data_IF_169168789833
#
_entry.id   IF_169168789833
#
_cell.length_a   1.000
_cell.length_b   1.000
_cell.length_c   1.000
_cell.angle_alpha   90.00
_cell.angle_beta   90.00
_cell.angle_gamma   90.00
#
_symmetry.space_group_name_H-M   'P 1'
#
loop_
_entity.id
_entity.type
_entity.pdbx_description
1 polymer ?
#
# COMPACT_ATOMS: atom_id res chain seq x y z
N UNK A 1 -39.10 119.84 -57.17
CA UNK A 1 -38.83 118.17 -56.47
C UNK A 1 -37.54 117.99 -56.61
N UNK A 2 -36.58 119.01 -57.06
CA UNK A 2 -35.27 118.83 -56.97
C UNK A 2 -34.28 119.01 -55.21
N UNK A 3 -35.15 119.55 -55.06
CA UNK A 3 -34.65 119.92 -53.15
C UNK A 3 -35.08 118.56 -52.00
N UNK A 4 -36.27 117.98 -52.33
CA UNK A 4 -37.03 116.93 -51.34
C UNK A 4 -35.85 115.84 -52.15
N UNK A 5 -35.79 115.09 -53.14
CA UNK A 5 -34.62 114.30 -53.41
C UNK A 5 -33.19 114.42 -53.44
N UNK A 6 -32.14 115.44 -53.02
CA UNK A 6 -31.39 115.74 -52.43
C UNK A 6 -31.76 115.50 -50.99
N UNK A 7 -32.38 115.95 -49.79
CA UNK A 7 -32.54 115.67 -48.22
C UNK A 7 -32.81 113.73 -48.42
N UNK A 8 -33.66 113.01 -49.43
CA UNK A 8 -33.79 111.82 -49.65
C UNK A 8 -32.37 110.88 -49.33
N UNK A 9 -31.76 111.34 -50.40
CA UNK A 9 -30.12 110.65 -50.57
C UNK A 9 -29.35 111.59 -49.38
N UNK A 10 -29.15 112.35 -48.71
CA UNK A 10 -28.57 112.53 -47.78
C UNK A 10 -28.89 111.55 -46.53
N UNK A 11 -30.23 111.82 -46.27
CA UNK A 11 -30.41 110.42 -45.02
C UNK A 11 -30.31 109.02 -45.92
N UNK A 12 -30.64 108.30 -46.99
CA UNK A 12 -30.03 107.30 -47.17
C UNK A 12 -28.59 106.95 -47.08
N UNK A 13 -27.75 108.35 -47.38
CA UNK A 13 -26.60 108.19 -47.27
C UNK A 13 -25.63 107.93 -45.38
N UNK A 14 -26.52 108.95 -44.88
CA UNK A 14 -26.46 108.79 -43.45
C UNK A 14 -26.71 107.61 -42.91
N UNK A 15 -27.98 106.68 -43.46
CA UNK A 15 -28.90 105.91 -42.98
C UNK A 15 -27.57 104.27 -42.97
N UNK A 16 -26.56 104.71 -43.90
CA UNK A 16 -25.96 103.13 -44.52
C UNK A 16 -24.43 103.58 -43.92
N UNK A 17 -24.79 105.12 -43.46
CA UNK A 17 -23.36 105.30 -41.94
C UNK A 17 -23.77 104.21 -40.96
N UNK A 18 -25.30 104.15 -40.79
CA UNK A 18 -25.44 103.65 -39.35
C UNK A 18 -25.78 102.22 -39.39
N UNK A 19 -25.35 101.13 -40.29
CA UNK A 19 -24.90 100.21 -40.39
C UNK A 19 -24.13 99.77 -39.46
N UNK A 20 -24.29 100.22 -38.01
CA UNK A 20 -23.02 99.36 -36.92
C UNK A 20 -22.42 98.28 -37.60
N UNK A 21 -21.13 98.82 -37.42
CA UNK A 21 -19.82 96.99 -37.48
C UNK A 21 -20.39 96.76 -36.15
N UNK A 22 -20.98 95.45 -36.05
CA UNK A 22 -20.72 94.23 -35.03
C UNK A 22 -19.47 94.13 -35.39
N UNK A 23 -18.76 94.10 -34.52
CA UNK A 23 -17.23 93.84 -33.76
C UNK A 23 -17.19 92.49 -33.68
N UNK A 24 -17.39 91.75 -34.90
CA UNK A 24 -16.72 90.39 -34.73
C UNK A 24 -15.16 90.57 -33.74
N UNK A 25 -14.87 89.97 -32.70
CA UNK A 25 -14.20 89.55 -31.77
C UNK A 25 -12.88 88.60 -33.17
N UNK A 26 -12.13 89.26 -33.94
CA UNK A 26 -11.36 88.46 -34.36
C UNK A 26 -10.35 87.38 -33.40
N UNK A 27 -10.58 86.38 -33.36
CA UNK A 27 -9.97 85.43 -33.06
C UNK A 27 -8.50 85.55 -33.77
N UNK A 28 -7.60 86.82 -33.26
CA UNK A 28 -6.27 87.16 -33.67
C UNK A 28 -5.62 85.40 -33.11
N UNK A 29 -5.17 84.87 -33.98
CA UNK A 29 -3.87 83.95 -34.25
C UNK A 29 -2.96 84.39 -33.79
N UNK A 30 -1.48 83.65 -32.97
CA UNK A 30 -0.23 84.43 -32.88
C UNK A 30 0.35 83.50 -32.61
N UNK A 31 1.38 83.60 -33.57
CA UNK A 31 2.36 82.41 -33.44
C UNK A 31 3.56 82.90 -32.00
N UNK A 32 3.89 81.35 -31.05
CA UNK A 32 4.89 81.15 -30.34
C UNK A 32 5.54 80.86 -29.91
N UNK A 33 6.87 81.46 -29.83
CA UNK A 33 8.16 80.52 -29.58
C UNK A 33 8.14 79.49 -28.24
N UNK A 34 8.06 78.69 -28.23
CA UNK A 34 8.03 78.02 -26.74
C UNK A 34 9.36 76.86 -26.51
N UNK A 35 9.74 77.03 -25.27
CA UNK A 35 11.19 75.88 -25.14
C UNK A 35 10.18 74.74 -23.79
N UNK A 36 10.84 73.52 -24.17
CA UNK A 36 9.91 72.41 -24.00
C UNK A 36 11.29 72.19 -22.88
N UNK A 37 11.31 71.81 -21.68
CA UNK A 37 12.59 71.30 -20.74
C UNK A 37 12.32 70.46 -19.96
N UNK A 38 11.46 69.58 -20.39
CA UNK A 38 11.09 68.40 -19.32
C UNK A 38 10.52 68.92 -18.08
N UNK A 39 9.96 69.27 -18.26
CA UNK A 39 9.15 70.17 -16.66
C UNK A 39 8.02 69.26 -16.26
N UNK A 40 9.14 69.22 -14.92
CA UNK A 40 8.32 67.90 -13.89
C UNK A 40 6.92 68.91 -12.76
N UNK A 41 5.75 68.34 -12.91
CA UNK A 41 4.88 68.76 -11.47
C UNK A 41 4.81 67.86 -10.34
N UNK A 42 4.95 68.55 -9.37
CA UNK A 42 4.43 67.64 -8.18
C UNK A 42 3.41 67.92 -7.18
N UNK A 43 2.34 67.05 -7.25
CA UNK A 43 1.07 67.66 -6.68
C UNK A 43 1.04 66.88 -5.46
N UNK A 44 0.79 67.54 -3.91
CA UNK A 44 1.38 66.65 -2.75
C UNK A 44 1.78 65.61 -2.34
N UNK A 45 3.13 65.86 -2.87
CA UNK A 45 4.25 64.88 -2.71
C UNK A 45 4.31 63.72 -4.02
N UNK A 46 3.43 63.50 -4.70
CA UNK A 46 3.12 62.81 -5.95
C UNK A 46 3.86 63.71 -7.20
N UNK A 47 5.18 62.75 -7.96
CA UNK A 47 5.02 63.24 -9.29
C UNK A 47 3.66 62.57 -10.53
N UNK A 48 3.42 63.66 -11.19
CA UNK A 48 2.35 63.32 -12.17
C UNK A 48 2.60 63.74 -12.75
N UNK A 49 2.28 62.40 -14.45
CA UNK A 49 2.69 62.11 -15.70
C UNK A 49 1.56 63.20 -16.03
N UNK A 50 2.42 63.88 -17.38
CA UNK A 50 2.12 65.39 -17.91
C UNK A 50 1.36 64.57 -19.32
N UNK A 51 2.13 63.48 -19.67
CA UNK A 51 1.61 62.61 -21.09
C UNK A 51 1.80 63.67 -22.34
N UNK A 52 1.12 63.53 -23.43
CA UNK A 52 0.95 64.76 -24.83
C UNK A 52 0.21 65.74 -24.13
N UNK A 53 0.51 66.97 -23.28
CA UNK A 53 0.20 67.96 -22.95
C UNK A 53 1.34 68.16 -22.19
N UNK A 54 2.72 68.38 -22.65
CA UNK A 54 3.82 69.18 -21.86
C UNK A 54 4.13 70.17 -21.53
N UNK A 55 3.95 70.42 -20.28
CA UNK A 55 4.31 71.83 -19.40
C UNK A 55 5.54 72.39 -20.62
N UNK A 56 5.82 74.09 -20.82
CA UNK A 56 6.54 74.49 -21.58
C UNK A 56 6.70 76.05 -20.89
N UNK A 57 7.96 76.65 -21.56
CA UNK A 57 8.18 77.78 -21.12
C UNK A 57 8.26 79.13 -21.86
N UNK A 58 7.09 80.48 -21.95
CA UNK A 58 7.40 81.07 -23.09
C UNK A 58 7.07 82.48 -21.86
N UNK A 59 8.32 83.26 -22.44
CA UNK A 59 8.22 84.73 -22.25
C UNK A 59 8.68 84.54 -20.32
N UNK A 60 9.52 83.88 -20.10
CA UNK A 60 10.20 83.69 -18.94
C UNK A 60 9.02 83.14 -17.59
N UNK A 61 7.38 82.81 -18.80
CA UNK A 61 6.80 82.07 -17.57
C UNK A 61 6.64 80.51 -18.17
N UNK A 62 6.36 79.62 -16.85
CA UNK A 62 5.62 78.44 -17.06
C UNK A 62 4.52 78.46 -17.05
N UNK A 63 4.28 77.33 -18.48
CA UNK A 63 2.68 77.37 -18.69
C UNK A 63 2.19 76.07 -18.49
N UNK A 64 1.28 75.80 -17.68
CA UNK A 64 0.83 74.13 -16.81
C UNK A 64 -0.30 74.06 -17.30
N UNK A 65 -0.61 72.61 -17.60
CA UNK A 65 -1.81 72.39 -18.02
C UNK A 65 -2.91 72.16 -16.46
N UNK A 66 -3.57 73.03 -16.64
CA UNK A 66 -4.53 73.61 -15.82
C UNK A 66 -5.46 72.11 -15.30
N UNK A 67 -6.21 71.53 -16.14
CA UNK A 67 -6.91 70.09 -16.00
C UNK A 67 -6.18 69.39 -14.93
N UNK A 68 -4.74 69.12 -15.48
CA UNK A 68 -3.74 67.77 -14.94
C UNK A 68 -3.71 68.37 -13.47
N UNK A 69 -3.25 69.57 -13.35
CA UNK A 69 -2.89 70.08 -11.43
C UNK A 69 -4.35 69.85 -11.18
N UNK A 70 -5.45 70.17 -11.45
CA UNK A 70 -6.93 70.34 -10.47
C UNK A 70 -7.41 68.87 -10.91
N UNK A 71 -6.79 68.16 -11.35
CA UNK A 71 -7.52 66.69 -11.35
C UNK A 71 -6.53 65.90 -10.10
N UNK A 72 -5.04 66.28 -10.07
CA UNK A 72 -4.40 65.59 -9.25
C UNK A 72 -4.62 66.58 -7.49
N UNK A 73 -5.51 67.56 -7.75
CA UNK A 73 -6.13 67.94 -6.41
C UNK A 73 -7.42 67.66 -6.36
N UNK A 74 -8.48 66.58 -6.93
CA UNK A 74 -9.38 65.94 -6.62
C UNK A 74 -10.46 67.37 -7.04
N UNK A 75 -10.03 67.76 -8.02
CA UNK A 75 -11.00 68.80 -8.74
C UNK A 75 -11.71 68.66 -9.39
N UNK A 76 -13.18 69.19 -9.81
CA UNK A 76 -13.38 68.82 -11.44
C UNK A 76 -13.65 69.85 -12.44
N UNK A 77 -13.42 69.59 -13.19
CA UNK A 77 -12.54 70.88 -14.50
C UNK A 77 -13.75 70.84 -15.46
N UNK A 78 -14.28 71.85 -15.79
CA UNK A 78 -15.21 71.92 -16.95
C UNK A 78 -14.67 72.94 -17.71
N UNK A 79 -15.16 73.22 -19.47
CA UNK A 79 -14.71 74.29 -20.01
C UNK A 79 -16.40 74.50 -20.55
N UNK A 80 -16.35 75.94 -20.59
CA UNK A 80 -17.45 76.58 -20.88
C UNK A 80 -16.90 77.38 -22.65
N UNK A 81 -17.42 76.82 -23.24
CA UNK A 81 -16.97 77.58 -25.04
C UNK A 81 -17.76 78.18 -24.92
N UNK A 82 -18.62 78.93 -24.20
CA UNK A 82 -19.22 80.46 -24.97
C UNK A 82 -18.99 81.34 -24.25
N UNK A 83 -18.11 81.32 -23.15
CA UNK A 83 -17.36 82.45 -22.17
C UNK A 83 -16.51 82.41 -22.20
N UNK A 84 -15.26 81.01 -22.95
CA UNK A 84 -13.97 80.68 -22.80
C UNK A 84 -13.54 80.93 -21.27
N UNK A 85 -13.97 80.12 -20.94
CA UNK A 85 -14.25 79.90 -19.26
C UNK A 85 -13.66 78.45 -18.80
N UNK A 86 -12.41 78.79 -17.99
CA UNK A 86 -12.50 77.02 -16.99
C UNK A 86 -12.77 77.09 -15.96
N UNK A 87 -13.84 76.44 -15.96
CA UNK A 87 -14.79 76.23 -14.60
C UNK A 87 -13.87 75.21 -12.88
N UNK A 88 -13.65 75.17 -12.00
CA UNK A 88 -13.17 74.44 -11.24
C UNK A 88 -13.50 74.51 -10.18
N UNK A 89 -13.91 73.24 -9.76
CA UNK A 89 -15.16 73.02 -8.42
C UNK A 89 -14.81 71.89 -8.18
N UNK A 90 -15.44 71.85 -6.51
CA UNK A 90 -15.08 70.78 -5.78
C UNK A 90 -15.80 69.94 -6.14
N UNK A 91 -15.94 68.48 -5.73
CA UNK A 91 -16.94 67.33 -6.00
C UNK A 91 -17.95 67.93 -5.47
N UNK A 92 -19.15 67.81 -5.67
CA UNK A 92 -20.45 67.87 -5.71
C UNK A 92 -20.62 66.62 -4.47
N UNK A 93 -21.72 66.64 -3.57
CA UNK A 93 -22.16 65.54 -2.55
C UNK A 93 -22.67 64.32 -3.37
N UNK A 94 -23.17 64.80 -4.38
CA UNK A 94 -23.66 63.12 -5.39
C UNK A 94 -22.34 63.01 -5.69
N UNK A 95 -21.47 63.08 -6.17
CA UNK A 95 -20.68 62.52 -6.84
C UNK A 95 -19.71 61.72 -5.73
N UNK A 96 -19.62 62.06 -4.65
CA UNK A 96 -18.87 61.81 -3.73
C UNK A 96 -19.59 60.41 -2.76
N UNK A 97 -20.93 60.69 -3.14
CA UNK A 97 -22.01 59.76 -2.13
C UNK A 97 -21.45 58.36 -3.15
N UNK A 98 -21.32 58.24 -4.99
CA UNK A 98 -20.97 57.41 -5.45
C UNK A 98 -19.79 57.14 -5.66
N UNK A 99 -18.64 57.61 -5.12
CA UNK A 99 -17.45 56.99 -5.15
C UNK A 99 -17.05 56.13 -3.69
N UNK A 100 -18.08 56.63 -2.59
CA UNK A 100 -18.41 56.15 -1.29
C UNK A 100 -19.22 54.88 -1.44
N UNK A 101 -19.89 55.03 -2.02
CA UNK A 101 -21.13 53.40 -2.41
C UNK A 101 -19.94 52.50 -3.30
N UNK A 102 -19.42 53.19 -4.10
CA UNK A 102 -18.37 52.33 -4.95
C UNK A 102 -17.52 51.17 -4.37
N UNK A 103 -17.13 52.04 -3.10
CA UNK A 103 -15.47 51.38 -2.53
C UNK A 103 -16.50 50.88 -1.34
N UNK A 104 -17.22 50.87 -0.74
CA UNK A 104 -18.36 49.97 -0.07
C UNK A 104 -18.87 48.75 -0.51
N UNK A 105 -19.25 48.53 -1.69
CA UNK A 105 -19.64 47.64 -2.70
C UNK A 105 -18.19 46.71 -3.03
N UNK A 106 -17.24 47.87 -3.01
CA UNK A 106 -15.68 46.51 -2.75
C UNK A 106 -15.13 46.53 -1.86
N UNK A 107 -15.06 46.75 -0.71
CA UNK A 107 -15.30 46.63 0.45
C UNK A 107 -16.01 45.06 1.31
N UNK A 108 -17.57 45.26 0.76
CA UNK A 108 -18.17 43.76 0.86
C UNK A 108 -17.57 42.85 0.40
N UNK A 109 -17.14 43.18 -1.31
CA UNK A 109 -16.79 42.19 -2.12
C UNK A 109 -15.37 40.80 -1.92
N UNK A 110 -14.52 42.12 -1.23
CA UNK A 110 -12.95 41.91 -0.60
C UNK A 110 -13.35 41.33 1.06
N UNK A 111 -14.52 41.20 1.86
CA UNK A 111 -14.90 40.90 3.17
C UNK A 111 -15.41 39.42 2.26
N UNK A 112 -15.93 39.52 1.87
CA UNK A 112 -16.65 37.90 1.28
C UNK A 112 -15.72 37.40 1.22
N UNK A 113 -14.21 37.67 -0.03
CA UNK A 113 -13.26 36.52 -0.53
C UNK A 113 -12.82 36.44 0.79
N UNK A 114 -12.40 37.10 1.96
CA UNK A 114 -11.37 37.07 3.23
C UNK A 114 -12.28 35.99 3.82
N UNK A 115 -13.59 35.93 4.06
CA UNK A 115 -14.06 34.88 4.46
C UNK A 115 -14.31 33.39 4.12
N UNK A 116 -14.29 33.74 2.63
CA UNK A 116 -14.14 32.36 1.97
C UNK A 116 -12.85 31.67 1.89
N UNK A 117 -11.81 32.36 2.13
CA UNK A 117 -10.68 32.06 2.74
C UNK A 117 -9.54 31.76 4.18
N UNK A 118 -10.65 32.29 5.00
CA UNK A 118 -10.36 31.83 6.27
C UNK A 118 -11.15 30.50 6.07
N UNK A 119 -12.69 30.05 5.74
CA UNK A 119 -13.02 28.67 5.41
C UNK A 119 -12.53 27.82 4.72
N UNK A 120 -11.08 28.08 4.11
CA UNK A 120 -10.36 27.00 3.32
C UNK A 120 -9.21 27.12 4.01
N UNK A 121 -8.27 27.86 4.70
CA UNK A 121 -7.35 27.69 5.36
C UNK A 121 -7.69 26.58 6.58
N UNK A 122 -9.18 27.16 7.38
CA UNK A 122 -9.85 25.90 8.21
C UNK A 122 -9.41 24.82 7.91
N UNK A 123 -10.21 24.35 6.90
CA UNK A 123 -10.44 23.06 5.98
C UNK A 123 -8.82 22.26 5.63
N UNK A 124 -7.53 23.11 5.05
CA UNK A 124 -6.40 23.15 4.95
C UNK A 124 -5.64 22.48 6.24
N UNK A 125 -6.17 23.50 7.53
CA UNK A 125 -4.99 23.18 8.79
C UNK A 125 -5.56 21.45 9.05
N UNK A 126 -7.17 21.21 8.92
CA UNK A 126 -7.72 20.20 9.50
C UNK A 126 -7.08 18.76 8.53
N UNK A 127 -6.72 19.18 7.14
CA UNK A 127 -6.32 18.08 6.49
C UNK A 127 -4.89 17.83 6.85
N UNK A 128 -4.21 18.89 7.27
CA UNK A 128 -2.55 18.77 8.18
C UNK A 128 -2.63 18.10 9.18
N UNK A 129 -3.46 18.17 9.75
CA UNK A 129 -3.94 17.77 11.42
C UNK A 129 -3.91 16.15 11.43
N UNK A 130 -4.70 16.07 10.00
CA UNK A 130 -4.78 13.87 10.01
C UNK A 130 -3.88 13.38 9.24
N UNK A 131 -3.46 14.26 8.43
CA UNK A 131 -2.06 13.84 7.73
C UNK A 131 -0.85 13.45 8.53
N UNK A 132 -0.54 14.66 9.72
CA UNK A 132 0.49 14.20 10.87
C UNK A 132 0.02 13.27 11.58
N UNK A 133 -1.06 13.06 11.87
CA UNK A 133 -1.60 11.93 12.56
C UNK A 133 -1.31 10.66 11.90
N UNK A 134 -2.12 10.41 10.59
CA UNK A 134 -1.42 9.52 10.25
C UNK A 134 -0.32 8.83 9.85
N UNK A 135 0.80 10.01 9.75
CA UNK A 135 2.01 10.18 9.65
C UNK A 135 2.70 9.24 10.77
N UNK A 136 2.76 9.71 12.02
CA UNK A 136 3.08 9.54 13.15
C UNK A 136 2.82 7.86 13.97
N UNK A 137 1.70 7.67 13.04
CA UNK A 137 1.47 6.22 13.37
C UNK A 137 2.36 5.18 12.17
N UNK A 138 2.13 5.98 11.33
CA UNK A 138 3.23 4.94 10.35
C UNK A 138 4.38 5.20 11.19
N UNK A 139 5.42 5.98 11.33
CA UNK A 139 6.82 6.22 11.99
C UNK A 139 6.72 5.77 13.29
N UNK A 140 5.50 5.49 13.87
CA UNK A 140 5.77 4.70 15.40
C UNK A 140 5.77 2.94 14.98
N UNK A 141 4.88 2.36 13.70
CA UNK A 141 5.00 1.10 13.39
C UNK A 141 6.65 0.93 12.85
N UNK A 142 7.18 1.74 12.48
CA UNK A 142 8.36 1.16 11.58
C UNK A 142 9.50 1.69 12.76
N UNK A 143 9.42 2.04 13.85
CA UNK A 143 10.41 1.61 14.58
C UNK A 143 10.03 0.94 15.52
N UNK A 144 9.18 -0.09 15.74
CA UNK A 144 8.94 -1.35 16.45
C UNK A 144 8.28 -2.39 15.14
N UNK A 145 8.69 -2.47 14.35
CA UNK A 145 8.44 -3.17 13.18
C UNK A 145 8.36 -4.94 13.95
N UNK A 146 9.17 -5.22 14.43
CA UNK A 146 9.11 -6.56 15.09
C UNK A 146 8.20 -6.43 16.14
N UNK A 147 8.38 -6.09 16.94
CA UNK A 147 7.43 -6.30 18.26
C UNK A 147 5.56 -6.23 17.67
N UNK A 148 5.57 -5.24 16.50
CA UNK A 148 4.19 -5.35 15.46
C UNK A 148 3.82 -6.91 14.96
N UNK A 149 4.90 -7.03 14.41
CA UNK A 149 4.36 -8.43 14.24
C UNK A 149 4.50 -9.61 14.86
N UNK A 150 5.61 -9.54 16.29
CA UNK A 150 5.30 -10.27 17.08
C UNK A 150 3.97 -10.70 17.76
N UNK A 151 3.45 -9.00 18.56
CA UNK A 151 1.87 -9.07 18.64
C UNK A 151 1.06 -9.90 17.42
N UNK A 152 1.41 -9.67 16.23
CA UNK A 152 -0.05 -10.36 15.20
C UNK A 152 0.39 -11.70 15.64
N UNK A 153 1.60 -11.93 15.27
CA UNK A 153 1.69 -13.70 15.27
C UNK A 153 1.83 -14.25 16.60
N UNK A 154 1.12 -13.28 17.81
CA UNK A 154 0.94 -14.04 18.97
C UNK A 154 -1.13 -13.73 19.00
N UNK A 155 -1.62 -12.82 18.38
CA UNK A 155 -2.89 -12.54 18.32
C UNK A 155 -3.31 -13.72 17.46
N UNK A 156 -2.78 -14.11 16.24
CA UNK A 156 -3.22 -14.67 15.13
C UNK A 156 -3.36 -16.53 15.55
N UNK A 157 -1.92 -16.40 15.70
CA UNK A 157 -0.89 -17.94 15.94
C UNK A 157 -0.61 -18.35 16.97
N UNK A 158 -0.85 -17.43 18.43
CA UNK A 158 -0.33 -18.42 19.70
C UNK A 158 -1.33 -19.40 19.61
N UNK A 159 -2.13 -20.17 19.24
CA UNK A 159 -3.02 -21.66 19.46
C UNK A 159 -3.10 -21.74 17.95
N UNK A 160 -2.31 -23.15 17.19
CA UNK A 160 -3.02 -23.40 15.94
C UNK A 160 -2.60 -24.55 15.87
N UNK A 161 -3.65 -25.64 14.92
CA UNK A 161 -3.75 -26.43 15.05
C UNK A 161 -3.79 -27.49 16.15
N UNK A 162 -4.55 -26.68 17.79
CA UNK A 162 -4.11 -27.68 18.75
C UNK A 162 -2.64 -27.44 19.50
N UNK A 163 -1.79 -26.90 18.79
CA UNK A 163 -0.27 -26.85 19.65
C UNK A 163 -0.23 -24.94 19.76
N UNK A 164 0.34 -25.04 21.13
CA UNK A 164 0.80 -23.34 21.18
C UNK A 164 1.92 -23.32 21.00
N UNK A 165 2.16 -21.92 20.35
CA UNK A 165 3.52 -21.87 19.96
C UNK A 165 3.58 -20.03 20.22
N UNK A 166 4.80 -19.72 20.67
CA UNK A 166 5.54 -18.54 21.32
C UNK A 166 6.37 -18.34 19.99
N UNK A 167 6.28 -16.52 19.67
CA UNK A 167 6.86 -16.16 18.63
C UNK A 167 8.08 -15.34 18.88
N UNK A 168 9.08 -15.39 18.60
CA UNK A 168 10.24 -13.96 18.53
C UNK A 168 10.77 -13.79 17.19
N UNK A 169 10.18 -12.29 16.95
CA UNK A 169 10.41 -11.88 15.82
C UNK A 169 11.60 -10.79 15.90
N UNK A 170 12.81 -10.38 15.57
CA UNK A 170 13.72 -9.61 15.22
C UNK A 170 13.72 -9.04 13.59
N UNK A 171 14.31 -7.38 13.36
CA UNK A 171 13.82 -6.69 12.84
C UNK A 171 15.53 -6.52 12.30
N UNK A 172 16.16 -6.26 11.25
CA UNK A 172 17.73 -5.82 11.14
C UNK A 172 17.29 -5.65 9.37
N UNK A 173 17.59 -3.86 9.57
CA UNK A 173 17.96 -3.40 8.34
C UNK A 173 16.83 -4.12 7.12
N UNK A 174 15.66 -3.88 7.21
CA UNK A 174 14.81 -4.25 6.62
C UNK A 174 14.56 -5.53 6.44
N UNK A 175 15.03 -6.56 7.24
CA UNK A 175 14.61 -8.33 6.91
C UNK A 175 14.28 -8.12 8.39
N UNK A 176 13.30 -9.32 8.32
CA UNK A 176 12.43 -9.92 9.79
C UNK A 176 13.52 -11.43 9.63
N UNK A 177 13.53 -11.60 10.92
CA UNK A 177 13.68 -13.37 11.15
C UNK A 177 12.71 -13.66 12.13
N UNK A 178 11.89 -14.56 12.09
CA UNK A 178 10.58 -14.93 13.01
C UNK A 178 11.28 -16.47 13.41
N UNK A 179 10.90 -16.56 14.68
CA UNK A 179 11.54 -17.94 15.42
C UNK A 179 10.03 -18.47 15.84
N UNK A 180 9.66 -19.63 15.49
CA UNK A 180 8.21 -20.21 16.03
C UNK A 180 8.41 -21.13 16.97
N UNK A 181 8.40 -20.91 18.19
CA UNK A 181 9.07 -22.01 19.20
C UNK A 181 7.41 -22.63 19.97
N UNK A 182 7.98 -24.06 19.95
CA UNK A 182 6.62 -24.98 20.98
C UNK A 182 8.04 -26.16 21.35
N UNK A 183 7.00 -26.69 22.44
CA UNK A 183 7.60 -28.03 22.71
C UNK A 183 6.95 -29.26 22.28
N UNK A 184 8.02 -29.55 21.56
CA UNK A 184 7.03 -30.68 20.39
C UNK A 184 6.75 -32.11 21.84
N UNK A 185 7.81 -31.90 22.40
CA UNK A 185 7.10 -33.40 23.77
C UNK A 185 5.61 -33.53 24.34
N UNK A 186 5.13 -31.76 24.55
CA UNK A 186 4.02 -31.97 24.66
C UNK A 186 3.08 -32.18 23.70
N UNK A 187 3.53 -31.89 22.56
CA UNK A 187 2.36 -31.86 21.16
C UNK A 187 3.02 -32.64 19.97
N UNK A 188 3.51 -33.80 20.36
CA UNK A 188 3.92 -34.75 19.24
C UNK A 188 3.03 -35.45 18.40
N UNK A 189 1.31 -35.74 19.16
CA UNK A 189 0.64 -36.20 18.12
C UNK A 189 0.21 -35.20 17.24
N UNK A 190 -0.26 -33.85 17.55
CA UNK A 190 -0.78 -32.80 16.86
C UNK A 190 0.16 -32.59 15.50
N UNK A 191 1.56 -32.17 16.24
CA UNK A 191 2.70 -32.23 15.18
C UNK A 191 2.97 -33.09 14.26
N UNK A 192 2.69 -34.36 14.58
CA UNK A 192 3.11 -35.84 13.26
C UNK A 192 1.94 -35.64 12.76
N UNK A 193 0.48 -34.79 13.04
CA UNK A 193 -0.72 -35.30 11.52
C UNK A 193 -0.29 -34.09 10.73
N UNK A 194 0.64 -32.62 11.17
CA UNK A 194 0.71 -31.72 10.56
C UNK A 194 1.63 -32.31 9.01
N UNK A 195 0.96 -32.10 7.68
CA UNK A 195 1.76 -32.35 6.68
C UNK A 195 2.64 -31.50 6.16
N UNK A 196 4.12 -31.55 5.51
CA UNK A 196 4.90 -30.32 4.98
C UNK A 196 3.53 -29.27 4.53
N UNK A 197 3.13 -29.70 4.06
CA UNK A 197 2.30 -29.23 2.69
C UNK A 197 1.36 -28.28 3.85
N UNK A 198 0.58 -28.37 4.61
CA UNK A 198 0.05 -27.90 5.66
C UNK A 198 0.81 -26.41 6.52
N UNK A 199 2.37 -26.99 6.99
CA UNK A 199 3.18 -26.06 7.56
C UNK A 199 3.48 -25.05 6.85
N UNK A 200 3.83 -25.22 5.38
CA UNK A 200 4.30 -24.37 4.19
C UNK A 200 3.07 -23.48 4.30
N UNK A 201 1.65 -23.72 3.98
CA UNK A 201 0.38 -22.90 3.58
C UNK A 201 0.17 -22.27 4.73
N UNK A 202 0.74 -22.40 6.33
CA UNK A 202 0.83 -21.32 7.52
C UNK A 202 1.82 -20.54 7.40
N UNK A 203 3.09 -20.93 6.78
CA UNK A 203 4.66 -19.53 6.80
C UNK A 203 3.93 -19.28 5.70
N UNK A 204 3.30 -19.40 4.46
CA UNK A 204 2.97 -18.46 3.29
C UNK A 204 1.89 -17.58 4.42
N UNK A 205 0.96 -17.65 5.15
CA UNK A 205 -0.45 -16.83 5.54
C UNK A 205 0.61 -15.60 6.57
N UNK A 206 1.16 -16.56 7.29
CA UNK A 206 2.16 -15.24 7.76
C UNK A 206 3.18 -14.32 6.83
N UNK A 207 3.86 -15.19 5.83
CA UNK A 207 4.60 -14.23 4.85
C UNK A 207 3.46 -13.19 4.22
N UNK A 208 2.85 -13.58 3.76
CA UNK A 208 1.81 -12.76 2.84
C UNK A 208 1.12 -11.62 3.94
N UNK A 209 1.09 -11.84 5.19
CA UNK A 209 1.00 -10.74 6.01
C UNK A 209 2.05 -9.56 5.87
N UNK A 210 3.33 -10.03 6.52
CA UNK A 210 4.50 -9.28 6.49
C UNK A 210 5.04 -8.39 4.97
N UNK A 211 4.58 -9.07 3.96
CA UNK A 211 4.91 -9.00 2.63
C UNK A 211 3.64 -7.60 2.63
N UNK A 212 2.90 -7.56 3.12
CA UNK A 212 1.85 -6.80 2.72
C UNK A 212 1.62 -5.68 3.75
N UNK A 213 2.32 -5.39 4.72
CA UNK A 213 2.42 -4.37 6.04
C UNK A 213 4.06 -4.17 5.23
N UNK A 214 5.29 -4.71 5.19
CA UNK A 214 6.61 -4.37 4.48
C UNK A 214 6.67 -5.10 3.53
N UNK A 215 6.14 -4.24 2.59
CA UNK A 215 6.34 -4.73 0.71
C UNK A 215 8.24 -5.07 0.57
N UNK A 216 9.06 -4.30 0.61
CA UNK A 216 9.86 -4.51 0.53
C UNK A 216 10.81 -5.34 1.61
N UNK A 217 10.62 -5.82 2.58
CA UNK A 217 11.32 -6.29 3.90
C UNK A 217 11.43 -8.33 3.41
N UNK A 218 13.06 -8.49 3.81
CA UNK A 218 13.43 -9.84 3.30
C UNK A 218 12.75 -10.39 4.84
N UNK A 219 12.10 -12.15 4.15
CA UNK A 219 11.67 -12.72 5.36
C UNK A 219 12.20 -14.21 5.66
N UNK A 220 12.95 -14.55 6.39
CA UNK A 220 13.03 -15.65 7.08
C UNK A 220 13.07 -16.05 8.40
N UNK A 221 13.03 -17.65 8.80
CA UNK A 221 12.95 -17.62 9.93
C UNK A 221 12.84 -19.13 10.45
N UNK A 222 12.89 -19.68 11.57
CA UNK A 222 12.23 -21.07 11.81
C UNK A 222 11.59 -21.15 12.88
N UNK A 223 10.83 -22.83 12.74
CA UNK A 223 10.48 -23.37 13.06
C UNK A 223 11.23 -24.70 14.29
N UNK A 224 11.17 -24.28 15.80
CA UNK A 224 12.37 -24.46 16.43
C UNK A 224 11.37 -25.33 18.04
N UNK A 225 11.95 -26.56 17.85
CA UNK A 225 11.44 -27.33 19.35
C UNK A 225 12.28 -27.16 20.58
N UNK A 226 11.30 -26.58 21.82
CA UNK A 226 12.25 -25.88 22.46
C UNK A 226 12.91 -27.06 23.80
N UNK A 227 12.54 -28.35 23.83
CA UNK A 227 12.67 -29.41 24.48
C UNK A 227 14.21 -30.16 23.94
N UNK A 228 13.97 -30.59 22.64
CA UNK A 228 15.22 -30.85 22.14
C UNK A 228 16.67 -29.91 21.30
N UNK A 229 16.08 -28.57 21.70
CA UNK A 229 16.78 -27.38 21.12
C UNK A 229 17.34 -27.39 20.01
N UNK A 230 16.52 -27.69 19.16
CA UNK A 230 16.77 -27.99 17.50
C UNK A 230 15.80 -27.26 16.73
N UNK A 231 15.99 -27.08 14.94
CA UNK A 231 15.17 -26.53 14.22
C UNK A 231 14.53 -27.68 13.70
N UNK A 232 13.27 -27.47 13.54
CA UNK A 232 12.50 -28.64 12.77
C UNK A 232 12.49 -27.74 11.08
N UNK A 233 12.25 -26.77 11.23
CA UNK A 233 11.84 -26.30 9.71
C UNK A 233 12.75 -25.00 9.60
N UNK A 234 13.25 -24.55 8.77
CA UNK A 234 13.65 -23.48 8.35
C UNK A 234 13.23 -23.06 6.84
N UNK A 235 12.58 -21.78 7.02
CA UNK A 235 11.85 -21.10 5.44
C UNK A 235 12.95 -19.74 5.47
N UNK A 236 12.87 -19.17 3.94
CA UNK A 236 13.50 -17.78 3.38
C UNK A 236 12.60 -17.46 1.87
N UNK A 237 12.36 -16.66 2.11
CA UNK A 237 11.76 -16.04 0.57
C UNK A 237 13.04 -15.83 -0.25
N UNK A 238 12.33 -15.89 -1.15
CA UNK A 238 13.18 -16.19 -2.28
C UNK A 238 12.63 -15.72 -3.74
N UNK A 239 12.46 -14.13 -4.23
CA UNK A 239 11.63 -14.00 -5.26
C UNK A 239 9.98 -13.90 -5.50
N UNK A 240 9.50 -13.50 -3.84
CA UNK A 240 8.28 -13.69 -4.01
C UNK A 240 7.93 -15.05 -3.12
N UNK A 241 8.54 -16.08 -3.21
CA UNK A 241 8.14 -17.41 -2.66
C UNK A 241 8.65 -17.82 -1.17
N UNK A 242 8.18 -18.74 -0.48
CA UNK A 242 8.60 -19.14 0.20
C UNK A 242 9.38 -20.41 0.65
N UNK A 243 10.47 -20.73 0.16
CA UNK A 243 11.58 -21.70 0.14
C UNK A 243 11.49 -22.22 1.63
N UNK A 244 10.95 -23.41 2.12
CA UNK A 244 11.10 -24.69 3.09
C UNK A 244 12.36 -25.66 3.04
N UNK A 245 12.65 -25.82 4.22
CA UNK A 245 13.20 -26.93 4.25
C UNK A 245 12.60 -27.64 5.99
N UNK A 246 12.47 -28.79 5.50
CA UNK A 246 12.23 -29.52 6.33
C UNK A 246 12.86 -30.36 6.89
N UNK A 247 13.63 -30.80 8.71
CA UNK A 247 14.54 -31.59 9.23
C UNK A 247 14.04 -32.52 9.43
N UNK A 248 13.91 -33.59 9.21
CA UNK A 248 13.40 -34.58 9.33
C UNK A 248 14.33 -35.56 10.44
N UNK A 249 13.61 -35.57 11.63
CA UNK A 249 14.35 -36.85 12.26
C UNK A 249 13.53 -37.79 12.42
N UNK A 250 12.53 -38.17 11.89
CA UNK A 250 11.45 -39.37 12.15
C UNK A 250 10.86 -40.05 11.02
N UNK A 251 11.08 -40.03 9.45
CA UNK A 251 11.06 -41.01 8.30
C UNK A 251 12.14 -42.50 9.05
N UNK A 252 13.07 -42.36 10.07
CA UNK A 252 13.15 -43.78 10.22
C UNK A 252 13.12 -44.38 11.29
N UNK A 253 12.54 -43.63 12.68
CA UNK A 253 12.10 -44.18 13.84
C UNK A 253 11.25 -45.05 13.63
N UNK A 254 9.83 -44.35 13.17
CA UNK A 254 8.68 -45.43 12.85
C UNK A 254 8.86 -46.55 11.93
N UNK A 255 9.83 -46.96 11.08
CA UNK A 255 9.76 -48.17 10.13
C UNK A 255 10.79 -48.88 11.20
N UNK A 256 11.72 -48.31 11.77
CA UNK A 256 12.52 -49.51 12.85
C UNK A 256 11.66 -49.73 13.81
N UNK A 257 10.98 -48.87 14.50
CA UNK A 257 9.89 -49.19 15.23
C UNK A 257 9.09 -50.57 14.89
N UNK A 258 8.48 -50.36 13.56
CA UNK A 258 7.57 -51.12 13.61
C UNK A 258 8.02 -52.35 12.97
N UNK A 259 9.58 -52.46 12.55
CA UNK A 259 10.36 -53.37 12.46
C UNK A 259 10.53 -54.49 13.57
N UNK A 260 10.62 -53.88 14.71
CA UNK A 260 11.15 -54.48 16.14
C UNK A 260 9.93 -54.69 16.55
N UNK A 261 9.28 -53.92 16.32
CA UNK A 261 7.81 -54.75 16.89
C UNK A 261 6.82 -55.58 16.22
N UNK A 262 7.11 -56.04 14.70
CA UNK A 262 6.68 -56.76 13.86
C UNK A 262 7.50 -58.45 13.93
N UNK A 263 8.77 -58.15 14.47
CA UNK A 263 10.18 -58.92 14.81
C UNK A 263 9.60 -59.94 15.98
N UNK A 264 8.71 -58.48 17.18
CA UNK A 264 8.41 -59.09 18.71
C UNK A 264 7.45 -59.95 18.51
N UNK A 265 6.26 -59.54 17.81
CA UNK A 265 5.04 -59.92 17.65
C UNK A 265 4.74 -61.09 16.66
N UNK A 266 5.85 -61.45 15.98
CA UNK A 266 4.94 -62.08 14.99
C UNK A 266 6.63 -62.43 13.97
N UNK A 267 7.50 -62.64 14.41
CA UNK A 267 8.80 -62.94 14.01
C UNK A 267 9.42 -64.06 14.50
N UNK A 268 10.11 -63.78 16.43
CA UNK A 268 10.50 -64.36 17.30
C UNK A 268 9.13 -65.55 17.60
N UNK A 269 8.28 -65.22 18.30
CA UNK A 269 7.50 -65.26 18.75
C UNK A 269 6.12 -66.44 18.32
N UNK A 270 6.13 -67.03 16.85
CA UNK A 270 5.22 -68.09 16.01
C UNK A 270 4.72 -69.16 16.84
N UNK A 271 5.51 -69.89 18.13
CA UNK A 271 4.91 -70.87 18.24
C UNK A 271 4.32 -70.34 19.64
N UNK A 272 3.85 -69.18 20.48
CA UNK A 272 3.14 -68.66 20.88
C UNK A 272 1.72 -68.13 20.43
N UNK A 273 2.33 -67.63 19.13
CA UNK A 273 0.99 -66.90 18.25
C UNK A 273 -0.15 -68.22 17.48
N UNK A 274 0.85 -69.52 16.83
CA UNK A 274 0.00 -70.65 16.96
C UNK A 274 0.29 -71.56 17.22
N UNK A 275 0.02 -72.78 17.46
CA UNK A 275 0.96 -74.18 18.19
C UNK A 275 1.27 -74.79 16.96
N UNK A 276 1.19 -74.73 15.62
CA UNK A 276 1.16 -75.48 14.44
C UNK A 276 2.78 -75.01 13.75
N UNK A 277 3.30 -73.40 14.55
CA UNK A 277 4.76 -72.88 13.70
C UNK A 277 5.60 -73.64 14.29
N UNK A 278 5.66 -74.66 15.57
CA UNK A 278 6.26 -75.24 16.29
C UNK A 278 7.26 -74.79 17.18
N UNK A 279 8.40 -74.70 16.03
CA UNK A 279 9.75 -74.04 16.76
C UNK A 279 10.35 -72.60 15.72
N UNK A 280 9.52 -72.59 15.15
CA UNK A 280 9.97 -71.60 13.48
C UNK A 280 10.18 -70.31 13.96
N UNK A 281 11.19 -69.42 13.33
CA UNK A 281 11.20 -68.18 13.11
C UNK A 281 11.26 -67.46 12.29
N UNK A 282 10.51 -66.18 11.74
CA UNK A 282 11.08 -65.55 10.77
C UNK A 282 11.40 -64.12 11.29
N UNK A 283 12.53 -63.80 10.67
CA UNK A 283 12.93 -62.10 10.55
C UNK A 283 11.98 -61.35 9.66
N UNK A 284 11.79 -60.12 10.12
CA UNK A 284 10.78 -59.40 9.36
C UNK A 284 11.54 -58.21 8.82
N UNK A 285 11.57 -58.08 7.95
CA UNK A 285 12.33 -56.47 7.47
C UNK A 285 11.13 -55.17 6.71
N UNK A 286 11.38 -54.24 6.90
CA UNK A 286 10.63 -53.16 6.36
C UNK A 286 11.04 -51.88 5.52
N UNK A 287 10.91 -52.13 4.19
CA UNK A 287 11.68 -50.93 3.31
C UNK A 287 10.99 -50.21 3.34
N UNK A 288 11.15 -48.83 2.90
CA UNK A 288 10.19 -47.55 2.70
C UNK A 288 10.67 -47.21 1.34
N UNK A 289 9.93 -47.46 0.28
CA UNK A 289 9.73 -46.28 -0.83
C UNK A 289 9.70 -44.84 -1.16
N UNK A 290 10.11 -43.73 -0.93
CA UNK A 290 10.48 -42.75 -0.81
C UNK A 290 9.18 -41.58 -1.48
N UNK A 291 8.38 -42.30 -2.09
CA UNK A 291 7.47 -41.29 -3.24
C UNK A 291 5.82 -41.58 -3.33
N UNK A 292 6.00 -43.31 -2.40
CA UNK A 292 4.34 -43.38 -3.26
C UNK A 292 3.45 -43.26 -1.88
N UNK A 293 3.70 -43.64 -0.53
CA UNK A 293 2.46 -43.89 0.34
C UNK A 293 2.41 -45.10 0.40
N UNK A 294 3.96 -45.80 0.40
CA UNK A 294 3.91 -47.62 -0.05
C UNK A 294 5.21 -48.21 0.95
N UNK A 295 4.94 -48.89 1.34
CA UNK A 295 5.78 -49.56 2.38
C UNK A 295 5.77 -51.48 1.94
N UNK A 296 7.21 -51.78 1.67
CA UNK A 296 7.32 -53.14 1.59
C UNK A 296 8.07 -54.10 2.67
N UNK A 297 6.99 -55.35 3.15
CA UNK A 297 7.81 -56.25 3.90
C UNK A 297 7.89 -57.11 3.48
N UNK A 298 9.39 -57.75 4.06
CA UNK A 298 9.95 -58.91 3.52
C UNK A 298 10.05 -60.08 4.58
N UNK A 299 9.38 -60.91 4.68
CA UNK A 299 9.16 -62.01 5.78
C UNK A 299 9.87 -62.96 5.53
N UNK A 300 11.11 -63.33 5.88
CA UNK A 300 12.12 -64.41 6.27
C UNK A 300 11.99 -65.72 6.46
N UNK A 301 11.13 -66.30 6.84
CA UNK A 301 11.13 -67.50 7.47
C UNK A 301 12.26 -68.92 7.51
N UNK A 302 13.01 -69.05 8.90
CA UNK A 302 14.19 -69.88 8.88
C UNK A 302 13.70 -71.35 9.02
N UNK A 303 13.35 -71.76 7.54
CA UNK A 303 13.20 -73.23 7.08
C UNK A 303 14.83 -73.87 7.28
N UNK A 304 15.76 -73.16 7.76
CA UNK A 304 17.09 -73.82 7.13
C UNK A 304 17.48 -75.40 8.70
N UNK A 305 16.62 -75.32 9.55
CA UNK A 305 16.25 -76.18 10.69
C UNK A 305 15.22 -76.97 10.88
N UNK A 306 14.08 -75.80 10.26
CA UNK A 306 12.67 -76.50 10.38
C UNK A 306 11.76 -76.36 9.23
N UNK A 307 12.49 -77.51 8.18
CA UNK A 307 11.77 -77.23 6.88
C UNK A 307 10.59 -77.92 7.07
N UNK A 308 10.48 -79.01 8.05
CA UNK A 308 8.95 -79.75 7.75
C UNK A 308 8.29 -78.96 8.76
N UNK A 309 8.26 -78.42 9.52
CA UNK A 309 7.56 -77.69 10.31
C UNK A 309 6.97 -76.56 9.67
N UNK A 310 7.85 -76.04 8.23
CA UNK A 310 7.41 -75.19 7.93
C UNK A 310 6.15 -75.43 6.28
N UNK A 311 6.47 -76.85 6.03
CA UNK A 311 5.41 -77.29 5.36
C UNK A 311 4.35 -77.68 5.94
N UNK A 312 4.60 -77.83 6.99
CA UNK A 312 2.94 -78.40 7.90
C UNK A 312 2.43 -76.88 8.60
N UNK A 313 2.77 -75.76 7.77
CA UNK A 313 2.06 -74.54 8.11
C UNK A 313 2.19 -73.72 6.56
N UNK A 314 2.71 -73.94 5.76
CA UNK A 314 2.62 -73.29 4.77
C UNK A 314 1.09 -73.44 3.98
N UNK A 315 0.60 -72.41 3.50
CA UNK A 315 -0.39 -72.28 3.00
C UNK A 315 -1.71 -72.70 3.62
N UNK A 316 -1.73 -72.77 4.81
CA UNK A 316 -2.82 -73.20 5.72
C UNK A 316 -3.22 -71.82 6.32
N UNK A 317 -4.82 -72.11 6.93
CA UNK A 317 -5.62 -70.98 7.62
C UNK A 317 -4.76 -70.21 8.92
N UNK A 318 -3.97 -71.40 9.37
CA UNK A 318 -3.05 -70.45 10.31
C UNK A 318 -2.19 -69.28 9.81
N UNK A 319 -1.34 -69.73 8.24
CA UNK A 319 -0.26 -68.74 8.01
C UNK A 319 -1.34 -67.53 7.27
N UNK A 320 -2.64 -68.26 6.80
CA UNK A 320 -3.04 -66.83 6.22
C UNK A 320 -3.19 -66.01 7.49
N UNK A 321 -3.84 -66.32 8.81
CA UNK A 321 -4.21 -65.53 9.82
C UNK A 321 -3.25 -64.57 10.30
N UNK A 322 -1.87 -64.95 10.18
CA UNK A 322 -0.58 -64.83 10.66
C UNK A 322 -0.27 -63.57 9.37
N UNK A 323 -0.50 -63.53 8.17
CA UNK A 323 -0.06 -62.15 7.46
C UNK A 323 -1.05 -61.31 7.25
N UNK A 324 -2.39 -61.49 7.69
CA UNK A 324 -3.59 -60.66 8.07
C UNK A 324 -3.08 -60.20 9.29
N UNK A 325 -2.61 -60.37 10.40
CA UNK A 325 -2.48 -59.82 11.62
C UNK A 325 -0.92 -59.07 11.24
N UNK A 326 -0.19 -59.35 10.58
CA UNK A 326 1.09 -58.25 10.34
C UNK A 326 0.68 -57.51 9.41
N UNK A 327 -0.13 -57.47 8.62
CA UNK A 327 -0.89 -56.39 7.52
C UNK A 327 -1.42 -55.81 8.24
N UNK A 328 -2.74 -56.01 9.50
CA UNK A 328 -3.61 -55.29 10.43
C UNK A 328 -2.75 -54.55 11.61
N UNK A 329 -1.68 -54.91 11.92
CA UNK A 329 -0.30 -54.06 12.81
C UNK A 329 0.08 -52.74 12.06
N UNK A 330 0.62 -53.33 10.91
CA UNK A 330 1.62 -51.92 10.22
C UNK A 330 0.49 -51.11 9.51
N UNK A 331 -0.48 -51.61 8.94
CA UNK A 331 -1.81 -50.31 8.91
C UNK A 331 -2.18 -49.90 9.65
N UNK A 332 -2.43 -50.37 11.09
CA UNK A 332 -2.99 -49.46 12.29
C UNK A 332 -1.96 -48.47 13.03
N UNK A 333 -0.95 -48.82 12.52
CA UNK A 333 0.66 -48.08 12.32
C UNK A 333 0.84 -46.77 11.61
N UNK A 334 0.83 -47.63 10.42
CA UNK A 334 0.91 -46.39 9.16
C UNK A 334 -0.17 -45.83 8.52
N UNK A 335 -1.14 -45.43 9.46
CA UNK A 335 -2.52 -45.15 8.63
C UNK A 335 -1.83 -44.14 7.37
N UNK A 336 -3.04 -44.90 6.68
CA UNK A 336 -2.75 -44.18 5.11
C UNK A 336 -1.94 -44.52 3.94
N UNK A 337 -1.00 -45.56 4.39
CA UNK A 337 0.20 -46.05 3.60
C UNK A 337 -0.56 -47.68 2.90
N UNK A 338 -0.08 -47.68 1.32
CA UNK A 338 -0.38 -48.98 1.02
C UNK A 338 0.56 -49.91 1.39
N UNK A 339 0.24 -50.94 2.10
CA UNK A 339 1.36 -52.01 2.39
C UNK A 339 1.54 -53.28 1.45
N UNK A 340 2.54 -53.36 0.70
CA UNK A 340 3.14 -54.33 0.20
C UNK A 340 4.23 -55.58 0.68
N UNK A 341 4.15 -57.14 0.35
CA UNK A 341 5.61 -57.85 0.85
C UNK A 341 5.23 -59.02 0.15
N UNK A 342 6.20 -59.33 0.66
CA UNK A 342 6.46 -61.07 0.66
C UNK A 342 6.58 -62.51 1.79
N UNK A 343 6.95 -63.20 1.46
CA UNK A 343 7.51 -64.53 2.06
C UNK A 343 8.05 -65.11 1.95
N UNK A 344 9.45 -65.35 2.20
CA UNK A 344 10.58 -66.32 1.77
C UNK A 344 11.00 -67.16 2.86
N UNK A 345 11.82 -67.97 1.79
CA UNK A 345 12.46 -69.15 2.88
C UNK A 345 13.83 -69.16 2.93
N UNK A 346 14.82 -69.81 3.33
CA UNK A 346 16.32 -69.18 4.07
C UNK A 346 16.90 -69.62 3.06
N UNK A 347 16.50 -70.10 1.58
CA UNK A 347 17.39 -69.52 0.34
C UNK A 347 16.65 -68.68 -0.68
N UNK A 348 16.08 -67.71 -0.12
CA UNK A 348 15.74 -66.51 -1.08
C UNK A 348 14.84 -67.25 -1.65
N UNK A 349 13.75 -67.66 -1.35
CA UNK A 349 12.84 -68.46 -2.64
C UNK A 349 11.54 -67.77 -1.73
N UNK A 350 10.68 -66.85 -2.88
CA UNK A 350 9.39 -66.44 -2.40
C UNK A 350 8.17 -67.24 -2.38
N UNK A 351 7.42 -67.66 -1.03
CA UNK A 351 6.48 -68.53 -0.92
C UNK A 351 5.09 -68.08 -0.92
N UNK A 352 4.71 -66.42 -0.69
CA UNK A 352 3.71 -65.95 -0.43
C UNK A 352 4.12 -64.29 -1.16
N UNK A 353 3.15 -63.59 -1.59
CA UNK A 353 2.95 -62.33 -1.56
C UNK A 353 1.56 -61.78 -1.13
N UNK A 354 1.88 -60.71 -0.78
CA UNK A 354 0.53 -59.94 0.40
C UNK A 354 0.48 -58.40 -0.07
N UNK A 355 -0.67 -57.92 -0.33
CA UNK A 355 -1.15 -56.69 -0.49
C UNK A 355 -2.27 -55.55 0.93
N UNK A 356 -1.89 -55.01 1.25
CA UNK A 356 -3.09 -54.02 1.94
C UNK A 356 -3.06 -52.30 1.47
N UNK A 357 -4.57 -52.20 0.20
CA UNK A 357 -4.41 -51.12 -0.08
C UNK A 357 -4.32 -49.93 1.08
N UNK A 358 -4.59 -48.87 0.76
CA UNK A 358 -4.45 -47.80 1.39
C UNK A 358 -5.89 -47.59 1.65
N UNK A 359 -7.07 -47.90 1.20
CA UNK A 359 -8.32 -48.67 1.88
C UNK A 359 -8.72 -49.56 2.46
N UNK A 360 -7.51 -50.33 3.35
CA UNK A 360 -7.49 -51.42 4.51
C UNK A 360 -7.87 -52.78 3.30
N UNK A 361 -7.98 -52.71 2.14
CA UNK A 361 -8.04 -53.67 1.17
C UNK A 361 -7.28 -55.30 1.31
N UNK A 362 -7.29 -56.12 2.25
CA UNK A 362 -6.10 -57.27 1.99
C UNK A 362 -6.02 -58.40 1.27
N UNK A 363 -5.21 -58.94 0.48
CA UNK A 363 -4.97 -60.05 -0.33
C UNK A 363 -3.28 -60.60 -0.23
N UNK A 364 -3.74 -62.09 -0.06
CA UNK A 364 -2.61 -62.89 -0.20
C UNK A 364 -2.65 -63.90 -1.26
N UNK A 365 -1.46 -64.23 -1.59
CA UNK A 365 -1.27 -65.14 -3.14
C UNK A 365 -0.18 -66.28 -2.45
N UNK A 366 -0.44 -67.47 -1.94
CA UNK A 366 0.87 -68.41 -1.86
C UNK A 366 1.59 -68.76 -3.73
N UNK A 367 2.14 -69.10 -3.48
CA UNK A 367 3.23 -69.80 -4.45
C UNK A 367 3.63 -70.72 -4.45
#
# INVERSE_FOLDING_TARGET
MKKKLLVFSAVVLAAVFLISTVATAAVVTKDIKAHYKNIKIKVNGKLINVGDTEPFIYNERTYVPIRLVSEALDKVVEWDNNQNMVIINDKSPSELSQQLAAKDAQIQNLTYQNSLLQGKVIELQKTIDELESEKKKADDKKEDADEYIEDYLYDEYSKWKGIKFDFNVKESKGNFTVTIKFDRSDYKSEWNKLSEKTITNWIEDIYDFVEDEFPDAGFKGTIYDTDEREDLVEFEESKGKIKMRFYDYDSKSNFDDLEDDLNYYFGSGLSTYHKNFGKLKADIEVDEYKYDDEVYITIIVDTSKYADEWDDVFDTAAADDWLYDIMDYAYDELKDYAIYGHVENSKGKTQATFECSSSGRKKINWK
#
